data_IF_467066953076
#
_entry.id   IF_467066953076
#
_cell.length_a   1.000
_cell.length_b   1.000
_cell.length_c   1.000
_cell.angle_alpha   90.00
_cell.angle_beta   90.00
_cell.angle_gamma   90.00
#
_symmetry.space_group_name_H-M   'P 1'
#
loop_
_entity.id
_entity.type
_entity.pdbx_description
1 polymer ?
#
# COMPACT_ATOMS: atom_id res chain seq x y z
N UNK A 1 0.77 3.36 17.40
CA UNK A 1 0.86 4.14 16.12
C UNK A 1 0.01 4.04 14.72
N UNK A 2 -0.59 4.85 14.25
CA UNK A 2 -1.95 4.91 13.27
C UNK A 2 -1.04 4.85 12.20
N UNK A 3 -1.46 3.78 11.47
CA UNK A 3 -1.05 3.00 10.55
C UNK A 3 -2.38 2.24 9.27
N UNK A 4 -2.09 2.16 7.73
CA UNK A 4 -2.84 1.50 6.75
C UNK A 4 -2.33 0.28 6.94
N UNK A 5 -3.11 -0.95 7.45
CA UNK A 5 -2.56 -2.74 6.43
C UNK A 5 -3.95 -3.27 6.35
N UNK A 6 -3.32 -4.13 5.59
CA UNK A 6 -3.94 -5.21 4.54
C UNK A 6 -5.11 -5.95 5.41
N UNK A 7 -6.01 -6.08 4.74
CA UNK A 7 -7.32 -6.74 5.53
C UNK A 7 -8.04 -7.51 4.40
N UNK A 8 -7.42 -8.69 3.48
CA UNK A 8 -7.83 -9.03 2.58
C UNK A 8 -8.01 -8.70 0.84
N UNK A 9 -8.78 -9.73 0.41
CA UNK A 9 -8.41 -8.83 -1.10
C UNK A 9 -9.01 -7.39 -1.06
N UNK A 10 -8.48 -6.76 -2.39
CA UNK A 10 -9.14 -5.13 -2.04
C UNK A 10 -9.32 -4.40 -0.72
N UNK A 11 -8.82 -5.02 -0.01
CA UNK A 11 -9.00 -4.50 1.94
C UNK A 11 -8.03 -3.98 2.14
N UNK A 12 -8.06 -2.38 2.50
CA UNK A 12 -7.35 -1.74 3.22
C UNK A 12 -8.03 -0.96 4.39
N UNK A 13 -7.38 -1.39 5.50
CA UNK A 13 -7.89 -0.67 6.84
C UNK A 13 -7.02 0.18 7.54
N UNK A 14 -7.15 1.25 8.11
CA UNK A 14 -6.83 2.47 9.08
C UNK A 14 -6.77 1.80 10.60
N UNK A 15 -5.70 2.02 11.30
CA UNK A 15 -6.30 1.76 12.86
C UNK A 15 -4.68 2.04 13.28
N UNK A 16 -5.19 1.58 15.12
CA UNK A 16 -3.88 1.57 15.64
C UNK A 16 -3.01 0.45 15.95
N UNK A 17 -1.71 0.18 15.84
CA UNK A 17 -1.09 -0.94 15.79
C UNK A 17 0.09 -0.65 16.83
N UNK A 18 0.50 -2.30 17.16
CA UNK A 18 1.86 -1.62 18.32
C UNK A 18 3.11 -0.85 17.61
N UNK A 19 3.46 -0.01 18.42
CA UNK A 19 4.50 1.18 18.13
C UNK A 19 5.69 -0.23 17.53
N UNK A 20 6.24 0.71 16.76
CA UNK A 20 7.39 -0.32 16.46
C UNK A 20 9.01 -0.54 17.17
N UNK A 21 9.87 -1.72 17.34
CA UNK A 21 10.60 -1.63 18.08
C UNK A 21 12.46 -2.33 17.21
N UNK A 22 13.26 -1.57 18.14
CA UNK A 22 14.04 -1.55 17.85
C UNK A 22 14.80 -3.16 17.70
N UNK A 23 14.82 -4.34 17.00
CA UNK A 23 15.75 -5.55 17.34
C UNK A 23 16.90 -5.64 17.01
N UNK A 24 17.61 -5.09 16.35
CA UNK A 24 19.01 -5.23 15.85
C UNK A 24 19.80 -4.21 16.05
N UNK A 25 21.53 -4.28 16.13
CA UNK A 25 21.87 -2.75 15.88
C UNK A 25 21.90 -2.59 14.83
N UNK A 26 21.54 -1.26 14.24
CA UNK A 26 21.89 -0.17 13.26
C UNK A 26 20.46 -0.55 12.87
N UNK A 27 19.68 -0.08 13.05
CA UNK A 27 17.91 0.14 13.29
C UNK A 27 18.36 1.49 13.39
N UNK A 28 16.62 1.97 12.50
CA UNK A 28 16.10 3.69 13.42
C UNK A 28 14.94 2.99 12.92
N UNK A 29 14.07 4.18 14.52
CA UNK A 29 12.52 4.34 13.95
C UNK A 29 12.31 5.75 13.37
N UNK A 30 11.93 6.01 12.12
CA UNK A 30 11.27 7.40 11.40
C UNK A 30 10.07 7.24 11.79
N UNK A 31 10.23 8.92 12.13
CA UNK A 31 8.73 9.38 12.12
C UNK A 31 8.23 9.59 10.49
N UNK A 32 7.32 9.24 10.04
CA UNK A 32 7.16 9.44 8.33
C UNK A 32 5.68 10.50 9.07
N UNK A 33 6.34 11.85 7.63
CA UNK A 33 5.85 12.65 7.34
C UNK A 33 5.32 12.62 6.70
N UNK A 34 5.47 12.03 5.15
CA UNK A 34 4.69 11.46 4.42
C UNK A 34 4.59 10.21 3.38
N UNK A 35 3.35 9.96 3.14
CA UNK A 35 3.53 8.46 2.46
C UNK A 35 2.19 8.25 1.43
N UNK A 36 3.16 7.66 0.18
CA UNK A 36 2.93 7.37 -1.58
C UNK A 36 2.05 6.37 -1.34
N UNK A 37 1.36 5.92 -2.37
CA UNK A 37 0.84 4.73 -2.53
C UNK A 37 1.60 4.37 -3.74
N UNK A 38 2.03 3.25 -3.98
CA UNK A 38 2.65 2.62 -5.52
C UNK A 38 1.92 1.32 -6.03
N UNK A 39 2.16 1.39 -7.46
CA UNK A 39 1.39 0.65 -8.55
C UNK A 39 1.67 -1.09 -7.31
N UNK A 40 2.60 -1.06 -7.75
CA UNK A 40 3.12 -2.19 -6.19
C UNK A 40 1.91 -2.91 -4.95
N UNK A 41 1.47 -1.50 -4.47
CA UNK A 41 0.29 -2.43 -3.70
C UNK A 41 -0.63 -2.48 -4.03
N UNK A 42 -1.33 -1.48 -5.19
CA UNK A 42 -3.06 -2.22 -5.71
C UNK A 42 -2.46 -3.71 -6.29
N UNK A 43 -1.28 -4.21 -6.71
CA UNK A 43 -0.69 -5.36 -7.24
C UNK A 43 -1.12 -6.50 -6.08
N UNK A 44 -0.58 -6.08 -4.77
CA UNK A 44 -0.18 -6.42 -3.20
C UNK A 44 -2.03 -6.91 -3.05
N UNK A 45 -2.47 -5.67 -2.58
CA UNK A 45 -3.88 -5.97 -2.49
C UNK A 45 -4.86 -6.66 -3.27
N UNK A 46 -4.68 -6.67 -4.50
CA UNK A 46 -5.64 -7.68 -5.50
C UNK A 46 -5.11 -8.71 -5.33
N UNK A 47 -4.22 -9.23 -4.88
CA UNK A 47 -3.48 -10.47 -5.59
C UNK A 47 -3.40 -11.16 -6.80
N UNK A 48 -3.62 -10.36 -7.68
CA UNK A 48 -2.88 -10.75 -8.99
C UNK A 48 -1.63 -10.35 -9.63
N UNK A 49 -1.26 -10.90 -10.21
CA UNK A 49 -0.48 -10.60 -10.99
C UNK A 49 -0.39 -9.39 -12.08
N UNK A 50 -0.04 -8.43 -11.83
CA UNK A 50 0.44 -7.44 -12.99
C UNK A 50 1.17 -7.89 -13.79
N UNK A 51 0.77 -8.84 -15.20
CA UNK A 51 1.57 -8.76 -16.28
C UNK A 51 1.82 -7.40 -16.77
N UNK A 52 2.65 -6.80 -17.25
CA UNK A 52 2.86 -5.46 -17.05
C UNK A 52 2.11 -5.15 -18.86
N UNK A 53 1.25 -4.10 -18.89
CA UNK A 53 0.96 -3.55 -20.06
C UNK A 53 -0.64 -4.18 -20.75
N UNK A 54 -1.86 -4.51 -20.08
CA UNK A 54 -2.60 -4.05 -20.96
C UNK A 54 -4.41 -3.80 -20.65
N UNK A 55 -4.60 -2.73 -19.47
CA UNK A 55 -5.92 -2.03 -19.54
C UNK A 55 -6.15 -1.22 -20.95
N UNK A 56 -7.17 -1.78 -21.86
CA UNK A 56 -7.89 -0.59 -22.79
C UNK A 56 -8.36 0.58 -21.90
N UNK A 57 -7.54 1.49 -21.49
CA UNK A 57 -8.19 2.53 -21.04
C UNK A 57 -8.91 3.19 -22.64
N UNK A 58 -10.05 3.03 -22.60
CA UNK A 58 -11.28 3.23 -22.91
C UNK A 58 -11.64 4.72 -22.12
N UNK A 59 -11.00 5.98 -22.90
CA UNK A 59 -10.89 6.71 -22.56
C UNK A 59 -12.49 7.51 -23.10
N UNK A 60 -13.32 7.86 -22.13
CA UNK A 60 -14.72 7.83 -22.30
C UNK A 60 -15.07 9.45 -22.14
N UNK A 61 -14.58 9.52 -23.32
CA UNK A 61 -14.63 11.18 -23.83
C UNK A 61 -16.58 11.86 -23.39
N UNK A 62 -16.41 12.52 -22.83
CA UNK A 62 -17.55 13.05 -22.18
C UNK A 62 -18.81 13.25 -23.40
N UNK A 63 -19.68 12.33 -22.82
CA UNK A 63 -21.15 12.87 -23.13
C UNK A 63 -22.08 12.76 -22.11
#
# INVERSE_FOLDING_TARGET
MLAAYYNGRAGVRVGNLPEPKILFPGEAIVRVTLAGMCSADLEFTLNVAVTAFALPIRADRHR
#
